data_IF_243150557814
#
_entry.id   IF_243150557814
#
_cell.length_a   1.000
_cell.length_b   1.000
_cell.length_c   1.000
_cell.angle_alpha   90.00
_cell.angle_beta   90.00
_cell.angle_gamma   90.00
#
_symmetry.space_group_name_H-M   'P 1'
#
loop_
_entity.id
_entity.type
_entity.pdbx_description
1 polymer ?
#
# COMPACT_ATOMS: atom_id res chain seq x y z
N UNK A 1 20.19 -6.44 -30.31
CA UNK A 1 20.49 -5.90 -29.39
C UNK A 1 20.69 -4.01 -30.18
N UNK A 2 21.52 -3.91 -30.99
CA UNK A 2 21.81 -2.41 -31.88
C UNK A 2 20.35 -2.08 -32.42
N UNK A 3 19.82 -2.98 -32.80
CA UNK A 3 18.42 -3.04 -33.63
C UNK A 3 17.62 -2.14 -32.70
N UNK A 4 17.32 -2.75 -31.59
CA UNK A 4 16.77 -2.29 -30.32
C UNK A 4 17.19 -0.86 -29.80
N UNK A 5 18.43 -0.80 -29.77
CA UNK A 5 19.26 0.42 -29.11
C UNK A 5 18.80 1.66 -29.80
N UNK A 6 19.13 1.23 -31.24
CA UNK A 6 18.54 2.36 -32.45
C UNK A 6 17.21 2.58 -32.11
N UNK A 7 16.05 1.67 -32.36
CA UNK A 7 14.72 2.17 -32.00
C UNK A 7 14.45 3.34 -30.83
N UNK A 8 15.37 2.82 -29.35
CA UNK A 8 15.45 3.81 -28.60
C UNK A 8 15.37 5.22 -28.38
N UNK A 9 16.60 5.10 -29.26
CA UNK A 9 17.51 6.56 -29.62
C UNK A 9 16.83 7.49 -30.45
N UNK A 10 14.82 6.74 -31.05
CA UNK A 10 14.19 7.62 -31.64
C UNK A 10 13.28 8.28 -31.21
N UNK A 11 12.76 9.06 -31.05
CA UNK A 11 11.53 9.69 -30.02
C UNK A 11 10.40 8.93 -30.72
N UNK A 12 9.96 8.98 -29.60
CA UNK A 12 8.36 8.58 -29.88
C UNK A 12 7.28 9.79 -30.12
N UNK A 13 6.63 9.53 -31.41
CA UNK A 13 5.66 10.72 -32.09
C UNK A 13 4.46 10.60 -32.01
N UNK A 14 3.50 11.78 -31.75
CA UNK A 14 2.09 12.08 -31.28
C UNK A 14 1.66 13.25 -32.17
N UNK A 15 0.56 13.23 -32.71
CA UNK A 15 -0.05 14.09 -32.93
C UNK A 15 -2.06 14.03 -32.05
N UNK A 16 -2.46 15.28 -32.07
CA UNK A 16 -3.73 15.06 -32.15
C UNK A 16 -4.66 14.13 -32.74
N UNK A 17 -4.13 13.64 -33.73
CA UNK A 17 -5.48 12.76 -34.76
C UNK A 17 -4.46 11.12 -34.44
N UNK A 18 -3.48 11.03 -33.71
CA UNK A 18 -2.86 9.67 -33.31
C UNK A 18 -3.70 8.75 -32.47
N UNK A 19 -4.00 7.76 -33.28
CA UNK A 19 -4.82 6.52 -32.68
C UNK A 19 -3.90 5.83 -32.02
N UNK A 20 -4.37 4.67 -30.43
CA UNK A 20 -3.45 4.51 -29.73
C UNK A 20 -3.32 3.35 -30.60
N UNK A 21 -4.12 2.39 -31.92
CA UNK A 21 -2.87 1.64 -32.40
C UNK A 21 -1.65 2.04 -33.03
N UNK A 22 -1.25 3.39 -34.02
CA UNK A 22 -0.35 3.56 -34.56
C UNK A 22 0.78 4.36 -33.39
N UNK A 23 0.07 4.32 -32.16
CA UNK A 23 1.48 4.76 -30.98
C UNK A 23 1.92 3.58 -30.75
N UNK A 24 1.00 2.80 -30.14
CA UNK A 24 1.90 1.31 -29.90
C UNK A 24 2.68 0.59 -31.05
N UNK A 25 2.14 0.69 -32.13
CA UNK A 25 3.07 0.04 -33.60
C UNK A 25 4.92 1.31 -33.30
N UNK A 26 4.38 2.12 -32.79
CA UNK A 26 6.68 2.72 -33.00
C UNK A 26 6.91 1.94 -31.76
N UNK A 27 6.46 0.97 -30.93
CA UNK A 27 7.24 0.06 -29.98
C UNK A 27 7.09 -1.34 -30.02
N UNK A 28 6.47 -2.04 -30.77
CA UNK A 28 5.87 -3.19 -31.16
C UNK A 28 6.71 -3.80 -32.64
N UNK A 29 6.54 -4.91 -33.05
CA UNK A 29 6.81 -5.94 -34.17
C UNK A 29 8.55 -5.43 -33.98
N UNK A 30 8.78 -5.08 -35.49
CA UNK A 30 9.96 -4.66 -35.97
C UNK A 30 10.53 -3.32 -34.92
N UNK A 31 9.38 -2.81 -34.96
CA UNK A 31 10.37 -1.50 -34.16
C UNK A 31 10.30 -1.30 -31.95
N UNK A 32 10.26 -2.90 -31.79
CA UNK A 32 10.34 -3.16 -30.69
C UNK A 32 11.68 -2.44 -30.21
N UNK A 33 11.66 -1.81 -28.82
CA UNK A 33 12.80 -0.97 -28.12
C UNK A 33 13.11 -1.62 -27.50
N UNK A 34 14.06 -1.32 -26.14
CA UNK A 34 14.77 -1.99 -25.02
C UNK A 34 13.81 -1.56 -23.52
N UNK A 35 13.13 -0.62 -23.87
CA UNK A 35 12.00 -0.29 -23.20
C UNK A 35 10.73 -1.27 -23.17
N UNK A 36 10.79 -1.99 -24.56
CA UNK A 36 9.41 -2.86 -24.56
C UNK A 36 9.86 -4.38 -24.22
N UNK A 37 10.99 -4.19 -24.23
CA UNK A 37 12.13 -5.57 -23.62
C UNK A 37 12.13 -5.41 -22.21
N UNK A 38 12.53 -4.02 -21.56
CA UNK A 38 12.22 -4.21 -20.29
C UNK A 38 11.25 -4.44 -19.68
N UNK A 39 10.02 -3.97 -20.14
CA UNK A 39 8.85 -4.08 -19.57
C UNK A 39 8.19 -5.56 -19.67
N UNK A 40 8.48 -6.16 -20.47
CA UNK A 40 8.41 -7.70 -20.64
C UNK A 40 9.08 -8.75 -20.05
N UNK A 41 10.50 -8.01 -19.45
CA UNK A 41 11.32 -8.76 -18.63
C UNK A 41 10.34 -8.74 -17.26
N UNK A 42 10.12 -7.54 -16.68
CA UNK A 42 9.47 -7.48 -15.55
C UNK A 42 7.78 -8.09 -15.39
N UNK A 43 7.16 -7.73 -16.43
CA UNK A 43 6.43 -8.84 -16.48
C UNK A 43 6.38 -10.28 -16.56
N UNK A 44 7.66 -10.78 -17.46
CA UNK A 44 8.10 -11.97 -16.99
C UNK A 44 7.83 -12.11 -15.26
N UNK A 45 9.28 -11.47 -14.32
CA UNK A 45 9.75 -11.33 -12.95
C UNK A 45 7.73 -11.46 -12.37
N UNK A 46 7.49 -10.72 -12.40
CA UNK A 46 5.56 -10.65 -11.91
C UNK A 46 5.06 -11.57 -12.22
N UNK A 47 5.11 -12.16 -13.26
CA UNK A 47 4.35 -13.82 -13.51
C UNK A 47 5.01 -14.77 -12.53
N UNK A 48 6.48 -14.50 -12.05
CA UNK A 48 6.91 -15.90 -11.51
C UNK A 48 6.45 -15.81 -10.41
N UNK A 49 5.73 -14.26 -9.42
CA UNK A 49 5.59 -13.52 -8.13
C UNK A 49 3.88 -14.19 -7.92
N UNK A 50 2.91 -14.25 -9.20
CA UNK A 50 1.47 -14.24 -9.02
C UNK A 50 1.28 -15.20 -9.69
N UNK A 51 2.15 -16.12 -10.19
CA UNK A 51 1.11 -17.26 -10.86
C UNK A 51 2.38 -18.36 -10.23
N UNK A 52 1.78 -19.17 -9.41
CA UNK A 52 2.30 -20.27 -8.26
C UNK A 52 3.02 -21.52 -9.39
N UNK A 53 2.14 -21.83 -10.28
CA UNK A 53 2.75 -22.85 -10.99
C UNK A 53 2.33 -22.71 -12.50
N UNK A 54 3.53 -22.37 -13.42
CA UNK A 54 3.47 -22.49 -14.74
C UNK A 54 4.29 -23.25 -15.94
N UNK A 55 4.24 -24.86 -15.96
CA UNK A 55 5.24 -25.96 -15.89
C UNK A 55 5.61 -25.31 -17.40
N UNK A 56 5.43 -24.50 -18.57
CA UNK A 56 5.75 -24.39 -19.66
C UNK A 56 7.06 -23.31 -19.44
N UNK A 57 6.97 -22.86 -18.53
CA UNK A 57 8.66 -21.89 -18.18
C UNK A 57 8.93 -21.98 -16.68
N UNK A 58 8.76 -22.50 -16.01
CA UNK A 58 9.00 -23.38 -14.83
C UNK A 58 8.57 -24.82 -14.17
N UNK A 59 8.91 -25.57 -13.67
CA UNK A 59 8.19 -26.89 -13.01
C UNK A 59 8.80 -26.67 -11.44
N UNK A 60 9.98 -26.04 -11.01
CA UNK A 60 10.20 -26.49 -9.68
C UNK A 60 10.42 -25.24 -9.26
N UNK A 61 10.23 -24.46 -7.82
CA UNK A 61 10.83 -23.53 -7.34
C UNK A 61 11.93 -22.98 -7.48
N UNK A 62 13.33 -23.75 -8.00
CA UNK A 62 14.48 -23.53 -8.42
C UNK A 62 14.54 -22.84 -9.52
N UNK A 63 13.57 -23.48 -10.84
CA UNK A 63 13.45 -23.12 -12.36
C UNK A 63 13.03 -21.22 -11.53
N UNK A 64 11.47 -21.29 -11.15
CA UNK A 64 11.03 -20.55 -11.14
C UNK A 64 12.02 -19.22 -10.05
N UNK A 65 13.62 -19.34 -9.19
CA UNK A 65 13.45 -18.21 -8.63
C UNK A 65 15.19 -18.40 -9.60
N UNK A 66 15.46 -19.14 -10.40
CA UNK A 66 16.25 -18.62 -11.96
C UNK A 66 15.73 -18.02 -12.79
N UNK A 67 14.60 -18.51 -13.09
CA UNK A 67 13.97 -17.11 -14.47
C UNK A 67 13.87 -16.37 -13.60
N UNK A 68 13.25 -16.09 -12.49
CA UNK A 68 13.29 -14.46 -12.16
C UNK A 68 14.57 -13.68 -11.44
N UNK A 69 15.43 -14.48 -11.71
CA UNK A 69 16.88 -13.81 -11.15
C UNK A 69 17.65 -13.22 -12.74
N UNK A 70 17.31 -13.93 -13.32
CA UNK A 70 17.66 -13.68 -14.27
C UNK A 70 17.34 -12.77 -15.19
N UNK A 71 15.44 -12.80 -15.48
CA UNK A 71 14.94 -11.62 -16.05
C UNK A 71 14.81 -9.98 -15.03
N UNK A 72 14.94 -10.41 -14.05
CA UNK A 72 15.56 -9.07 -12.86
C UNK A 72 16.68 -8.15 -13.57
N UNK A 73 18.01 -9.10 -13.62
CA UNK A 73 19.95 -8.95 -14.46
C UNK A 73 19.04 -8.47 -15.65
N UNK A 74 18.12 -8.78 -16.28
CA UNK A 74 18.30 -8.53 -18.08
C UNK A 74 17.44 -7.11 -17.96
N UNK A 75 16.27 -7.05 -17.19
CA UNK A 75 15.64 -5.81 -17.20
C UNK A 75 16.71 -4.92 -16.71
N UNK A 76 17.14 -4.78 -15.02
CA UNK A 76 17.91 -3.91 -15.00
C UNK A 76 19.24 -3.53 -16.01
N UNK A 77 19.97 -4.37 -16.75
CA UNK A 77 20.46 -4.16 -17.57
C UNK A 77 20.09 -3.27 -19.00
N UNK A 78 18.62 -3.73 -19.25
CA UNK A 78 18.16 -3.18 -20.29
C UNK A 78 17.35 -1.65 -20.04
N UNK A 79 17.30 -1.58 -18.81
CA UNK A 79 17.53 0.01 -17.84
C UNK A 79 18.80 1.28 -18.00
N UNK A 80 19.72 0.13 -17.59
CA UNK A 80 20.60 0.90 -17.55
C UNK A 80 21.16 1.80 -18.89
N UNK A 81 20.89 1.12 -19.96
CA UNK A 81 21.49 0.96 -21.46
C UNK A 81 20.05 2.14 -21.68
N UNK A 82 19.12 2.22 -21.59
CA UNK A 82 17.66 3.15 -21.71
C UNK A 82 18.05 4.34 -20.92
N UNK A 83 18.61 4.42 -19.71
CA UNK A 83 19.09 5.85 -19.10
C UNK A 83 20.31 6.32 -19.99
N UNK A 84 21.33 5.34 -20.28
CA UNK A 84 22.92 6.00 -20.89
C UNK A 84 22.35 6.99 -22.28
N UNK A 85 21.29 6.53 -22.80
CA UNK A 85 21.01 6.99 -24.37
C UNK A 85 20.43 8.68 -23.93
N UNK A 86 19.78 8.92 -22.77
CA UNK A 86 19.38 10.28 -22.78
C UNK A 86 18.12 11.04 -23.12
N UNK A 87 17.16 9.69 -23.61
CA UNK A 87 16.11 9.87 -24.73
C UNK A 87 14.66 9.41 -23.72
N UNK A 88 14.43 10.24 -22.70
CA UNK A 88 13.58 9.85 -21.63
C UNK A 88 12.20 9.94 -22.58
N UNK A 89 11.47 9.02 -22.64
CA UNK A 89 9.99 9.18 -22.71
C UNK A 89 8.76 8.33 -22.09
N UNK A 90 7.78 8.59 -22.57
CA UNK A 90 6.39 7.83 -21.51
C UNK A 90 6.67 6.16 -21.59
N UNK A 91 7.13 5.25 -22.87
CA UNK A 91 7.39 3.97 -22.31
C UNK A 91 8.87 3.76 -21.59
N UNK A 92 9.80 4.74 -21.48
CA UNK A 92 10.40 4.46 -20.46
C UNK A 92 10.53 4.46 -19.00
N UNK A 93 9.62 5.63 -17.98
CA UNK A 93 8.90 5.63 -17.63
C UNK A 93 8.11 4.93 -16.92
N UNK A 94 7.19 3.93 -18.31
CA UNK A 94 6.54 3.14 -17.70
C UNK A 94 7.40 1.76 -17.47
N UNK A 95 8.81 1.58 -18.13
CA UNK A 95 9.50 0.86 -18.10
C UNK A 95 9.91 0.92 -16.33
N UNK A 96 10.44 2.00 -16.00
CA UNK A 96 10.95 2.61 -14.94
C UNK A 96 10.12 2.06 -13.32
N UNK A 97 8.89 2.39 -13.61
CA UNK A 97 7.91 2.18 -12.99
C UNK A 97 7.78 0.46 -12.34
N UNK A 98 7.90 -0.38 -13.47
CA UNK A 98 7.31 -1.63 -13.51
C UNK A 98 8.83 -2.37 -12.94
N UNK A 99 9.55 -1.83 -13.29
CA UNK A 99 10.93 -2.24 -12.87
C UNK A 99 11.13 -1.75 -10.79
N UNK A 100 10.84 -0.68 -10.74
CA UNK A 100 10.28 -0.09 -9.19
C UNK A 100 9.63 -1.15 -8.45
N UNK A 101 8.44 -1.51 -9.33
CA UNK A 101 7.59 -3.01 -8.68
C UNK A 101 8.64 -4.56 -8.36
N UNK A 102 8.90 -4.20 -9.50
CA UNK A 102 9.96 -5.85 -9.68
C UNK A 102 10.78 -5.91 -8.01
N UNK A 103 11.31 -4.47 -7.88
CA UNK A 103 12.31 -4.69 -6.78
C UNK A 103 11.97 -4.39 -5.30
N UNK A 104 10.33 -4.02 -5.38
CA UNK A 104 9.53 -4.33 -4.27
C UNK A 104 9.50 -5.55 -3.32
N UNK A 105 9.55 -6.83 -4.38
CA UNK A 105 9.90 -8.43 -3.70
C UNK A 105 10.53 -8.66 -4.28
N UNK A 106 11.98 -8.10 -5.11
CA UNK A 106 13.03 -9.22 -4.90
C UNK A 106 14.53 -8.18 -4.28
N UNK A 107 14.21 -6.99 -3.97
CA UNK A 107 14.80 -6.56 -3.12
C UNK A 107 14.15 -5.88 -1.20
N UNK A 108 12.84 -6.56 -1.30
CA UNK A 108 11.93 -6.12 -0.15
C UNK A 108 11.84 -4.26 -0.42
N UNK A 109 10.56 -4.34 0.29
CA UNK A 109 9.53 -3.27 0.58
C UNK A 109 10.03 -2.42 1.44
N UNK A 110 11.46 -2.81 2.33
CA UNK A 110 12.03 -1.59 3.15
C UNK A 110 13.31 -1.28 2.34
N UNK A 111 13.84 -1.89 1.34
CA UNK A 111 15.07 -1.85 0.83
C UNK A 111 15.36 -0.15 0.50
N UNK A 112 16.78 -0.08 0.53
CA UNK A 112 17.23 1.28 -0.11
C UNK A 112 16.94 1.47 -1.76
N UNK A 113 17.54 0.23 -2.30
CA UNK A 113 17.30 -0.30 -3.55
C UNK A 113 15.45 -0.14 -4.37
N UNK A 114 14.50 0.22 -3.62
CA UNK A 114 13.27 -0.09 -3.85
C UNK A 114 12.91 1.15 -3.77
N UNK A 115 13.17 2.16 -2.76
CA UNK A 115 13.09 3.50 -2.17
C UNK A 115 13.42 4.21 -3.29
N UNK A 116 15.05 4.02 -3.32
CA UNK A 116 15.11 4.82 -4.44
C UNK A 116 15.14 4.78 -6.02
N UNK A 117 14.57 3.86 -6.28
CA UNK A 117 13.62 3.56 -7.23
C UNK A 117 12.70 4.52 -7.83
N UNK A 118 12.22 3.95 -7.23
CA UNK A 118 10.94 5.23 -6.51
C UNK A 118 10.77 6.58 -6.95
N UNK A 119 12.21 6.88 -6.19
CA UNK A 119 12.77 8.16 -6.62
C UNK A 119 13.21 8.75 -7.99
N UNK A 120 13.59 7.84 -8.37
CA UNK A 120 14.03 7.68 -10.25
C UNK A 120 13.14 8.02 -11.19
N UNK A 121 11.92 6.76 -10.71
CA UNK A 121 10.62 7.04 -11.49
C UNK A 121 9.71 8.47 -11.40
N UNK A 122 10.30 9.22 -9.75
CA UNK A 122 9.17 10.41 -9.74
C UNK A 122 10.18 11.60 -10.69
N UNK A 123 11.57 11.59 -10.29
CA UNK A 123 12.53 12.64 -11.06
C UNK A 123 12.25 12.46 -13.00
N UNK A 124 11.80 11.23 -13.44
CA UNK A 124 11.32 11.19 -14.52
C UNK A 124 9.90 11.24 -14.86
N UNK A 125 9.35 11.17 -14.10
CA UNK A 125 7.46 11.57 -14.39
C UNK A 125 7.66 13.37 -14.42
N UNK A 126 8.36 14.09 -13.45
CA UNK A 126 8.73 15.33 -13.50
C UNK A 126 9.26 15.52 -14.70
N UNK A 127 10.35 15.32 -15.13
CA UNK A 127 10.78 15.64 -16.28
C UNK A 127 10.44 15.52 -17.47
N UNK A 128 8.74 14.62 -17.54
CA UNK A 128 7.88 14.64 -18.50
C UNK A 128 6.72 15.46 -18.62
N UNK A 129 6.86 16.09 -17.12
CA UNK A 129 5.80 17.52 -17.45
C UNK A 129 4.54 16.68 -17.12
N UNK A 130 4.73 15.51 -15.94
CA UNK A 130 3.20 15.13 -16.15
C UNK A 130 1.89 14.96 -15.06
N UNK A 131 3.07 16.56 -13.96
CA UNK A 131 2.98 17.52 -13.04
C UNK A 131 2.17 18.42 -13.62
N UNK A 132 2.24 18.79 -14.94
CA UNK A 132 1.85 20.46 -15.60
C UNK A 132 0.49 20.24 -15.46
N UNK A 133 -0.34 21.40 -15.27
CA UNK A 133 -1.45 21.35 -16.10
C UNK A 133 -1.69 21.05 -17.22
N UNK A 134 -2.27 20.29 -18.20
CA UNK A 134 -2.73 19.98 -19.88
C UNK A 134 -3.56 21.10 -20.02
N UNK A 135 -2.87 22.26 -20.39
CA UNK A 135 -3.85 23.29 -21.08
C UNK A 135 -3.97 22.96 -22.88
N UNK A 136 -3.42 22.55 -23.04
CA UNK A 136 -3.46 22.41 -24.94
C UNK A 136 -4.03 20.99 -25.01
N UNK A 137 -5.46 20.26 -24.78
CA UNK A 137 -5.73 19.67 -25.38
C UNK A 137 -5.65 19.72 -27.13
N UNK A 138 -4.89 20.21 -27.70
CA UNK A 138 -5.20 20.24 -29.13
C UNK A 138 -3.90 19.61 -29.88
N UNK A 139 -2.88 18.90 -29.03
CA UNK A 139 -1.28 18.41 -29.60
C UNK A 139 -1.45 17.15 -28.76
N UNK A 140 -2.01 16.40 -27.67
CA UNK A 140 -1.61 15.33 -26.85
C UNK A 140 -3.40 14.30 -27.55
N UNK A 141 -3.19 13.64 -27.93
CA UNK A 141 -4.29 12.29 -28.46
C UNK A 141 -4.66 12.13 -26.48
N UNK A 142 -6.21 12.22 -26.21
CA UNK A 142 -6.98 11.57 -25.27
C UNK A 142 -6.48 10.76 -24.50
N UNK A 143 -6.17 9.61 -25.43
CA UNK A 143 -5.21 7.83 -24.59
C UNK A 143 -4.45 9.00 -23.86
N UNK A 144 -3.65 9.03 -24.88
CA UNK A 144 -2.38 9.57 -24.20
C UNK A 144 -2.50 10.38 -22.65
N UNK A 145 -3.28 11.38 -23.06
CA UNK A 145 -3.80 11.97 -21.67
C UNK A 145 -3.83 11.44 -20.50
N UNK A 146 -4.79 10.13 -20.67
CA UNK A 146 -5.50 9.40 -19.62
C UNK A 146 -4.47 8.17 -19.23
N UNK A 147 -3.54 7.90 -20.41
CA UNK A 147 -2.18 6.95 -19.22
C UNK A 147 -1.59 7.96 -18.69
N UNK A 148 -1.24 9.39 -19.01
CA UNK A 148 -0.45 10.15 -18.19
C UNK A 148 -0.68 10.74 -17.28
N UNK A 149 -1.88 10.94 -16.90
CA UNK A 149 -2.85 10.84 -15.87
C UNK A 149 -2.92 9.49 -14.43
N UNK A 150 -3.39 8.39 -15.38
CA UNK A 150 -3.12 7.63 -14.63
C UNK A 150 -1.56 6.76 -14.20
N UNK A 151 -0.89 6.91 -14.88
CA UNK A 151 0.43 6.87 -14.29
C UNK A 151 0.92 7.58 -13.04
N UNK A 152 0.63 9.12 -13.49
CA UNK A 152 0.83 10.38 -12.02
C UNK A 152 0.03 10.14 -11.06
N UNK A 153 -1.24 9.16 -11.25
CA UNK A 153 -2.23 9.29 -9.46
C UNK A 153 -1.46 7.85 -9.05
N UNK A 154 -1.36 6.70 -9.99
CA UNK A 154 0.23 5.82 -9.36
C UNK A 154 1.52 6.07 -9.01
N UNK A 155 2.09 6.86 -9.15
CA UNK A 155 3.21 7.19 -8.76
C UNK A 155 2.66 7.90 -7.60
N UNK A 156 2.19 8.78 -7.43
CA UNK A 156 1.46 9.87 -6.31
C UNK A 156 1.12 9.29 -4.84
N UNK A 157 0.18 7.91 -5.82
CA UNK A 157 0.04 7.54 -4.44
C UNK A 157 0.82 6.02 -3.92
N UNK A 158 1.93 5.94 -4.67
CA UNK A 158 3.24 4.82 -4.09
C UNK A 158 3.69 6.00 -3.13
N UNK A 159 3.99 6.97 -3.64
CA UNK A 159 5.14 7.98 -2.87
C UNK A 159 4.35 8.50 -1.43
N UNK A 160 3.15 8.42 -1.64
CA UNK A 160 2.42 8.49 -0.19
C UNK A 160 2.54 7.23 0.88
N UNK A 161 2.35 6.00 0.08
CA UNK A 161 2.09 5.12 1.17
C UNK A 161 4.03 4.47 1.77
N UNK A 162 4.34 4.38 0.25
CA UNK A 162 5.82 4.14 0.76
C UNK A 162 6.45 5.48 1.89
N UNK A 163 6.20 6.50 1.97
CA UNK A 163 5.99 7.32 2.84
C UNK A 163 5.58 7.07 3.91
N UNK A 164 4.98 6.97 4.30
CA UNK A 164 4.31 6.27 5.29
C UNK A 164 4.79 4.92 5.64
N UNK A 165 4.65 3.91 5.05
CA UNK A 165 5.54 2.61 5.79
C UNK A 165 7.12 3.18 5.90
N UNK A 166 7.69 3.53 5.56
CA UNK A 166 9.55 3.58 5.66
C UNK A 166 9.35 4.63 6.69
N UNK A 167 7.90 5.66 6.99
CA UNK A 167 8.25 6.80 8.10
C UNK A 167 8.95 8.02 7.43
N UNK A 168 9.40 8.39 5.90
CA UNK A 168 10.50 9.26 5.35
C UNK A 168 9.17 10.36 4.73
N UNK A 169 9.90 11.57 4.60
CA UNK A 169 9.13 12.36 3.62
C UNK A 169 8.98 12.19 2.23
N UNK A 170 7.23 12.36 1.83
CA UNK A 170 7.15 12.37 0.37
C UNK A 170 7.96 12.95 -0.51
N UNK A 171 7.96 12.85 -1.37
CA UNK A 171 8.86 13.48 -3.06
C UNK A 171 8.07 13.98 -2.94
N UNK A 172 6.78 13.70 -3.81
CA UNK A 172 5.70 14.82 -4.08
C UNK A 172 5.15 15.48 -3.38
N UNK A 173 4.87 17.02 -4.18
CA UNK A 173 3.58 17.48 -2.65
C UNK A 173 2.67 18.33 -3.81
N UNK A 174 1.05 17.90 -3.45
CA UNK A 174 0.00 18.51 -4.10
C UNK A 174 0.22 20.13 -4.57
N UNK A 175 1.24 21.00 -3.68
CA UNK A 175 1.22 22.37 -3.77
C UNK A 175 1.82 22.97 -5.11
N UNK A 176 2.92 21.81 -5.92
CA UNK A 176 3.60 22.03 -6.89
C UNK A 176 2.81 20.77 -8.17
N UNK A 177 1.91 20.19 -8.06
CA UNK A 177 1.58 19.44 -8.97
C UNK A 177 -0.40 19.94 -9.36
N UNK A 178 -0.29 19.99 -10.69
CA UNK A 178 -2.32 20.63 -11.36
C UNK A 178 -2.72 19.31 -11.82
N UNK A 179 -2.48 18.21 -11.45
CA UNK A 179 -2.97 16.96 -12.05
C UNK A 179 -4.01 16.94 -12.00
N UNK A 180 -5.28 16.35 -12.41
CA UNK A 180 -6.41 15.76 -13.04
C UNK A 180 -6.58 14.40 -12.44
N UNK A 181 -7.70 13.88 -11.44
CA UNK A 181 -7.53 12.34 -11.00
C UNK A 181 -8.10 12.42 -12.47
N UNK A 182 -7.93 10.32 -12.89
CA UNK A 182 -8.25 10.01 -13.96
C UNK A 182 -10.48 10.35 -14.10
N UNK A 183 -10.92 10.32 -15.24
CA UNK A 183 -12.11 10.83 -15.58
C UNK A 183 -13.31 9.65 -14.81
N UNK A 184 -13.20 9.07 -14.39
CA UNK A 184 -14.04 8.06 -14.01
C UNK A 184 -14.70 8.18 -12.40
N UNK A 185 -13.90 8.97 -12.02
CA UNK A 185 -14.64 9.71 -10.92
C UNK A 185 -14.81 11.24 -10.48
N UNK A 186 -14.56 11.86 -11.91
CA UNK A 186 -14.33 13.50 -11.83
C UNK A 186 -15.80 13.89 -11.39
N UNK A 187 -17.11 13.23 -11.32
CA UNK A 187 -18.78 13.44 -11.44
C UNK A 187 -18.36 13.77 -9.30
N UNK A 188 -17.39 13.79 -8.78
CA UNK A 188 -17.29 13.75 -7.61
C UNK A 188 -16.61 15.61 -7.04
N UNK A 189 -16.00 16.22 -8.33
CA UNK A 189 -15.55 17.22 -7.68
C UNK A 189 -16.27 18.62 -8.47
N UNK A 190 -17.18 18.19 -9.38
CA UNK A 190 -18.50 19.02 -10.04
C UNK A 190 -19.57 19.61 -9.43
N UNK A 191 -19.56 19.67 -7.83
CA UNK A 191 -20.56 20.08 -6.88
C UNK A 191 -20.47 21.56 -6.50
N UNK A 192 -19.31 22.04 -6.63
CA UNK A 192 -19.01 23.42 -5.67
C UNK A 192 -18.96 24.33 -6.63
N UNK A 193 -19.34 24.28 -8.31
CA UNK A 193 -18.93 25.53 -9.00
C UNK A 193 -19.80 25.21 -10.29
N UNK A 194 -20.89 24.60 -10.54
CA UNK A 194 -22.09 24.94 -11.76
C UNK A 194 -23.26 24.60 -11.75
N UNK A 195 -23.77 26.01 -11.30
CA UNK A 195 -25.51 26.19 -11.61
C UNK A 195 -25.09 26.48 -13.16
N UNK A 196 -25.60 25.24 -13.82
CA UNK A 196 -25.95 25.03 -15.22
C UNK A 196 -26.12 23.72 -15.65
N UNK A 197 -27.48 23.47 -15.78
CA UNK A 197 -28.34 22.59 -16.38
C UNK A 197 -27.30 21.76 -17.55
N UNK A 198 -27.34 20.42 -17.49
CA UNK A 198 -27.79 19.04 -18.62
C UNK A 198 -27.23 18.20 -18.79
N UNK A 199 -28.53 17.33 -19.02
CA UNK A 199 -28.57 15.91 -19.76
C UNK A 199 -28.02 14.65 -18.93
N UNK A 200 -28.68 13.94 -17.85
CA UNK A 200 -28.48 12.86 -17.25
C UNK A 200 -28.85 11.80 -18.31
N UNK A 201 -27.85 11.55 -19.04
CA UNK A 201 -28.00 10.28 -19.60
C UNK A 201 -28.26 9.13 -18.51
N UNK A 202 -28.54 7.80 -18.84
CA UNK A 202 -28.88 7.04 -18.33
C UNK A 202 -27.22 6.52 -17.35
N UNK A 203 -26.80 6.76 -16.24
CA UNK A 203 -25.74 6.50 -15.31
C UNK A 203 -25.30 4.98 -15.97
N UNK A 204 -23.92 5.19 -16.66
CA UNK A 204 -23.48 4.34 -17.13
C UNK A 204 -22.90 3.69 -16.03
N UNK A 205 -22.95 2.78 -15.45
CA UNK A 205 -22.33 2.04 -13.99
C UNK A 205 -21.17 2.25 -14.45
N UNK A 206 -20.21 3.24 -13.65
CA UNK A 206 -18.88 2.95 -13.48
C UNK A 206 -18.07 1.42 -13.64
N UNK A 207 -17.48 1.32 -14.78
CA UNK A 207 -16.65 -0.36 -14.46
C UNK A 207 -15.66 -0.34 -13.45
N UNK A 208 -15.71 -0.85 -12.65
CA UNK A 208 -14.54 -1.23 -11.92
C UNK A 208 -13.32 -2.08 -12.68
N UNK A 209 -12.34 -0.35 -13.24
CA UNK A 209 -11.14 -1.19 -14.12
C UNK A 209 -10.15 -0.50 -13.64
N UNK A 210 -9.43 -0.77 -14.13
CA UNK A 210 -7.81 0.06 -13.54
C UNK A 210 -7.99 1.54 -13.96
N UNK A 211 -8.66 2.52 -14.24
CA UNK A 211 -8.98 3.59 -13.94
C UNK A 211 -9.10 4.00 -12.84
N UNK A 212 -10.23 3.06 -12.62
CA UNK A 212 -11.43 3.34 -10.94
C UNK A 212 -10.12 2.90 -10.34
N UNK A 213 -9.20 2.51 -10.18
CA UNK A 213 -7.96 1.72 -8.85
C UNK A 213 -7.52 2.73 -9.28
N UNK A 214 -6.91 3.55 -10.01
CA UNK A 214 -5.91 4.28 -9.98
C UNK A 214 -6.50 6.00 -9.36
N UNK A 215 -7.89 6.31 -9.44
CA UNK A 215 -8.76 7.37 -9.03
C UNK A 215 -8.65 7.55 -8.03
N UNK A 216 -9.26 5.86 -7.20
CA UNK A 216 -9.85 6.01 -5.74
C UNK A 216 -8.27 5.70 -5.12
N UNK A 217 -7.70 5.38 -5.19
CA UNK A 217 -6.03 5.48 -4.68
C UNK A 217 -5.64 6.25 -4.95
N UNK A 218 -5.72 7.41 -5.68
CA UNK A 218 -5.06 8.98 -5.54
C UNK A 218 -5.97 10.09 -4.72
N UNK A 219 -7.36 9.79 -5.03
CA UNK A 219 -8.13 10.39 -3.81
C UNK A 219 -7.56 10.10 -2.38
N UNK A 220 -7.33 8.86 -2.25
CA UNK A 220 -7.01 8.59 -0.84
C UNK A 220 -5.24 9.08 -0.27
N UNK A 221 -4.76 8.82 -1.20
CA UNK A 221 -3.56 9.52 -1.30
C UNK A 221 -3.17 11.01 -0.91
N UNK A 222 -3.90 12.18 -1.51
CA UNK A 222 -4.33 13.23 -0.98
C UNK A 222 -4.89 13.63 0.28
N UNK A 223 -5.41 12.65 0.84
CA UNK A 223 -6.01 12.69 1.78
C UNK A 223 -4.74 12.61 2.89
N UNK A 224 -3.76 11.37 2.30
CA UNK A 224 -2.56 10.26 2.93
C UNK A 224 -1.43 11.74 3.08
N UNK A 225 -1.41 12.59 2.18
CA UNK A 225 -0.43 14.09 2.43
C UNK A 225 -0.85 14.73 3.29
N UNK A 226 -2.03 15.02 3.42
CA UNK A 226 -3.03 15.93 4.60
C UNK A 226 -2.29 15.49 5.42
N UNK A 227 -2.51 13.89 5.94
CA UNK A 227 -2.03 13.39 7.11
C UNK A 227 -0.27 13.15 7.82
N UNK A 228 0.17 13.42 6.33
CA UNK A 228 1.60 13.23 6.75
C UNK A 228 1.97 14.96 7.35
N UNK A 229 1.79 15.74 6.67
CA UNK A 229 1.52 16.88 7.45
C UNK A 229 1.40 17.22 8.87
N UNK A 230 -0.08 16.63 9.29
CA UNK A 230 -0.23 16.48 10.42
C UNK A 230 0.94 16.07 11.82
N UNK A 231 1.91 15.31 10.98
CA UNK A 231 2.44 14.58 11.89
C UNK A 231 3.43 16.01 12.23
N UNK A 232 4.10 16.55 11.43
CA UNK A 232 5.27 17.35 12.06
C UNK A 232 4.41 18.60 12.24
N UNK A 233 2.55 18.98 13.05
CA UNK A 233 2.16 19.80 13.00
C UNK A 233 2.28 20.03 14.49
N UNK A 234 3.29 21.42 15.26
CA UNK A 234 3.54 21.18 16.78
C UNK A 234 2.19 21.95 17.21
N UNK A 235 0.92 22.16 16.66
CA UNK A 235 -0.33 22.80 17.75
C UNK A 235 -1.05 21.90 17.69
N UNK A 236 -1.29 21.47 18.88
CA UNK A 236 -2.30 20.04 19.13
C UNK A 236 -3.26 20.28 18.66
N UNK A 237 -3.71 21.55 19.02
CA UNK A 237 -5.57 22.43 18.89
C UNK A 237 -5.88 22.03 16.81
N UNK A 238 -4.95 23.09 16.70
CA UNK A 238 -4.53 22.89 14.96
C UNK A 238 -4.96 21.74 14.54
N UNK A 239 -3.90 20.60 14.95
CA UNK A 239 -4.02 19.12 14.40
C UNK A 239 -5.44 18.50 14.51
N UNK A 240 -5.82 18.80 15.74
CA UNK A 240 -7.40 17.92 15.76
C UNK A 240 -8.13 18.63 15.51
N UNK A 241 -8.32 20.17 14.78
CA UNK A 241 -8.81 20.53 13.96
C UNK A 241 -9.11 20.53 12.52
N UNK A 242 -7.64 20.18 11.83
CA UNK A 242 -7.32 19.68 10.65
C UNK A 242 -7.70 18.13 10.70
N UNK A 243 -7.17 17.63 11.78
CA UNK A 243 -7.94 15.80 11.51
C UNK A 243 -9.48 15.72 11.24
N UNK A 244 -9.94 16.66 12.28
CA UNK A 244 -11.70 16.62 11.81
C UNK A 244 -12.11 16.82 10.55
N UNK A 245 -11.44 18.09 9.60
CA UNK A 245 -11.41 18.39 8.43
C UNK A 245 -11.22 17.08 7.35
N UNK A 246 -10.29 16.36 7.75
CA UNK A 246 -9.59 15.44 7.02
C UNK A 246 -10.52 14.04 6.90
N UNK A 247 -10.96 14.14 8.04
CA UNK A 247 -11.62 12.89 8.47
C UNK A 247 -13.46 12.76 7.87
N UNK A 248 -14.29 14.35 8.20
CA UNK A 248 -14.86 14.70 7.31
C UNK A 248 -14.98 14.58 5.73
N UNK A 249 -13.96 14.96 4.96
CA UNK A 249 -13.43 14.64 3.82
C UNK A 249 -13.61 13.35 3.19
N UNK A 250 -12.85 12.50 3.92
CA UNK A 250 -12.64 10.77 3.83
C UNK A 250 -13.80 10.07 3.52
N UNK A 251 -15.16 10.72 4.96
CA UNK A 251 -16.43 9.90 4.58
C UNK A 251 -16.93 10.31 3.76
N UNK A 252 -17.21 12.17 3.36
CA UNK A 252 -18.00 12.22 2.21
C UNK A 252 -17.11 11.48 1.11
N UNK A 253 -16.28 10.91 0.83
CA UNK A 253 -15.60 10.57 -0.92
C UNK A 253 -15.98 9.02 -0.70
N UNK A 254 -16.12 7.90 0.78
CA UNK A 254 -16.53 7.07 0.85
C UNK A 254 -18.14 7.06 0.76
N UNK A 255 -19.13 7.89 1.08
CA UNK A 255 -20.37 7.71 0.73
C UNK A 255 -20.68 8.26 -0.75
N UNK A 256 -19.96 8.95 -1.45
CA UNK A 256 -20.11 9.12 -2.81
C UNK A 256 -19.57 7.84 -3.07
N UNK A 257 -18.54 7.37 -3.15
CA UNK A 257 -18.16 6.11 -4.34
C UNK A 257 -19.70 5.44 -3.87
N UNK A 258 -19.84 4.87 -5.97
CA UNK A 258 -21.24 3.91 -5.74
C UNK A 258 -20.97 2.46 -5.36
N UNK A 259 -22.45 2.53 -4.96
CA UNK A 259 -23.06 0.82 -4.00
C UNK A 259 -22.00 -0.31 -4.05
N UNK A 260 -21.72 -0.58 -6.06
CA UNK A 260 -21.00 -1.82 -6.16
C UNK A 260 -19.17 -1.55 -6.27
N UNK A 261 -19.08 -0.51 -6.13
CA UNK A 261 -18.21 -0.29 -5.72
C UNK A 261 -17.31 -0.49 -4.19
N UNK A 262 -18.05 -0.22 -3.72
CA UNK A 262 -17.81 -0.65 -1.76
C UNK A 262 -18.13 -1.92 -1.99
N UNK A 263 -16.94 -2.22 -1.03
CA UNK A 263 -16.81 -3.51 -0.06
C UNK A 263 -18.13 -4.41 0.56
N UNK A 264 -18.38 -5.26 0.15
CA UNK A 264 -19.37 -6.07 0.84
C UNK A 264 -18.66 -7.39 1.16
N UNK A 265 -18.93 -8.09 2.33
CA UNK A 265 -18.64 -9.74 2.58
C UNK A 265 -18.73 -10.36 1.72
N UNK A 266 -19.77 -10.30 0.96
CA UNK A 266 -20.41 -11.15 -0.43
C UNK A 266 -19.78 -11.39 -1.31
N UNK A 267 -18.98 -10.23 -1.61
CA UNK A 267 -18.00 -9.82 -3.20
C UNK A 267 -16.95 -11.13 -2.73
N UNK A 268 -16.58 -11.34 -2.28
CA UNK A 268 -15.54 -12.43 -2.09
C UNK A 268 -15.79 -13.74 -2.93
N UNK A 269 -16.92 -14.03 -2.83
CA UNK A 269 -17.81 -14.96 -2.90
C UNK A 269 -18.61 -15.04 -4.26
N UNK A 270 -18.94 -14.02 -4.70
CA UNK A 270 -19.54 -13.74 -5.98
C UNK A 270 -18.34 -14.24 -6.97
N UNK A 271 -19.13 -15.37 -7.66
CA UNK A 271 -18.24 -15.97 -9.19
C UNK A 271 -18.67 -15.09 -9.75
N UNK A 272 -19.25 -13.94 -10.35
CA UNK A 272 -19.64 -13.09 -11.45
C UNK A 272 -18.80 -11.80 -11.51
N UNK A 273 -18.02 -11.91 -10.37
CA UNK A 273 -16.75 -10.67 -10.03
C UNK A 273 -15.85 -11.16 -10.44
N UNK A 274 -14.82 -10.79 -11.62
CA UNK A 274 -13.38 -10.83 -11.56
C UNK A 274 -12.45 -10.74 -10.69
N UNK A 275 -11.53 -11.58 -10.39
CA UNK A 275 -10.21 -11.53 -9.51
C UNK A 275 -10.17 -9.68 -9.60
N UNK A 276 -9.98 -8.82 -10.34
CA UNK A 276 -9.33 -7.61 -10.00
C UNK A 276 -10.28 -6.33 -9.59
N UNK A 277 -11.65 -7.42 -9.72
CA UNK A 277 -12.66 -6.43 -8.87
C UNK A 277 -12.69 -6.50 -7.83
N UNK A 278 -12.84 -7.58 -6.99
CA UNK A 278 -12.37 -8.69 -5.54
C UNK A 278 -11.64 -7.82 -5.33
N UNK A 279 -10.31 -7.84 -5.75
CA UNK A 279 -9.30 -6.91 -5.43
C UNK A 279 -9.32 -5.58 -5.21
N UNK A 280 -10.14 -5.00 -5.93
CA UNK A 280 -10.15 -3.32 -6.33
C UNK A 280 -11.14 -3.07 -4.82
N UNK A 281 -11.98 -3.66 -4.77
CA UNK A 281 -13.35 -3.74 -3.36
C UNK A 281 -12.64 -3.68 -2.09
N UNK A 282 -11.58 -4.78 -1.85
CA UNK A 282 -11.10 -4.83 -0.57
C UNK A 282 -9.97 -3.73 -0.31
N UNK A 283 -8.95 -3.42 -1.00
CA UNK A 283 -8.19 -2.21 -0.95
C UNK A 283 -9.08 -1.35 -0.90
N UNK A 284 -10.19 -0.59 -1.85
CA UNK A 284 -10.96 0.05 -1.45
C UNK A 284 -11.11 0.71 0.04
N UNK A 285 -11.70 -0.32 0.36
CA UNK A 285 -12.10 -0.39 1.53
C UNK A 285 -11.01 -0.42 2.76
N UNK A 286 -9.87 -1.10 2.37
CA UNK A 286 -8.69 -0.86 3.19
C UNK A 286 -7.47 0.35 3.37
N UNK A 287 -7.87 1.21 2.00
CA UNK A 287 -7.32 2.66 2.10
C UNK A 287 -8.17 3.44 2.68
N UNK A 288 -9.96 3.48 2.62
CA UNK A 288 -10.67 4.04 3.42
C UNK A 288 -10.33 3.73 5.04
N UNK A 289 -10.48 2.54 5.23
CA UNK A 289 -10.09 2.53 7.01
C UNK A 289 -8.56 2.95 7.32
N UNK A 290 -7.55 2.46 6.51
CA UNK A 290 -6.04 3.19 6.69
C UNK A 290 -6.10 4.54 6.79
N UNK A 291 -6.69 5.69 6.38
CA UNK A 291 -6.96 7.02 6.38
C UNK A 291 -7.74 7.30 7.78
N UNK A 292 -8.66 6.45 8.42
CA UNK A 292 -9.40 6.57 9.99
C UNK A 292 -8.00 6.03 10.71
N UNK A 293 -7.31 5.22 10.39
CA UNK A 293 -6.37 4.26 11.48
C UNK A 293 -5.26 5.81 11.53
N UNK A 294 -4.76 5.98 10.31
CA UNK A 294 -3.46 6.87 10.10
C UNK A 294 -4.04 8.16 11.42
N UNK A 295 -5.52 8.80 10.85
CA UNK A 295 -6.09 10.13 11.74
C UNK A 295 -6.22 9.92 13.00
N UNK A 296 -6.16 8.65 13.77
CA UNK A 296 -7.19 8.24 14.46
C UNK A 296 -5.55 7.66 15.42
N UNK A 297 -4.47 7.67 14.82
CA UNK A 297 -3.12 7.24 15.45
C UNK A 297 -2.57 8.65 15.54
N UNK A 298 -2.77 9.67 14.80
CA UNK A 298 -2.25 10.90 15.44
C UNK A 298 -2.64 11.97 16.46
N UNK A 299 -4.01 11.17 17.15
CA UNK A 299 -5.12 11.72 17.88
C UNK A 299 -4.75 11.31 19.30
N UNK A 300 -4.73 10.07 19.30
CA UNK A 300 -4.38 9.53 20.12
C UNK A 300 -3.44 9.78 21.64
N UNK A 301 -3.13 10.00 22.94
CA UNK A 301 -2.17 10.72 23.78
C UNK A 301 -1.64 9.61 24.02
N UNK A 302 -1.41 8.38 23.81
CA UNK A 302 -0.83 7.06 24.05
C UNK A 302 -0.70 6.08 23.51
N UNK A 303 0.21 5.02 22.52
CA UNK A 303 -0.49 4.15 21.77
C UNK A 303 0.06 3.06 22.59
N UNK A 304 0.78 3.18 24.31
CA UNK A 304 0.42 1.82 25.37
C UNK A 304 -1.23 1.57 25.25
N UNK A 305 -2.24 2.70 25.34
CA UNK A 305 -3.12 2.98 25.59
C UNK A 305 -4.13 2.91 24.32
N UNK A 306 -4.64 2.19 23.64
CA UNK A 306 -5.45 2.63 22.31
C UNK A 306 -6.94 2.66 22.97
N UNK A 307 -7.65 3.46 22.47
CA UNK A 307 -9.15 3.67 22.85
C UNK A 307 -10.20 3.10 22.01
N UNK A 308 -10.94 3.03 22.46
CA UNK A 308 -11.80 1.54 21.70
C UNK A 308 -12.16 2.16 20.26
N UNK A 309 -12.00 3.39 19.54
CA UNK A 309 -12.56 3.51 18.61
C UNK A 309 -10.84 3.41 17.31
N UNK A 310 -10.15 3.21 18.24
CA UNK A 310 -8.34 2.68 17.19
C UNK A 310 -8.68 1.24 17.32
N UNK A 311 -9.02 0.57 18.52
CA UNK A 311 -9.10 -0.69 18.40
C UNK A 311 -10.17 -1.22 17.19
N UNK A 312 -11.52 -0.35 17.08
CA UNK A 312 -12.18 -1.19 16.12
C UNK A 312 -12.07 -0.93 15.03
N UNK A 313 -11.51 0.28 14.86
CA UNK A 313 -10.67 0.73 13.21
C UNK A 313 -9.57 -0.52 12.40
N UNK A 314 -8.53 -1.14 13.89
CA UNK A 314 -7.67 -1.79 13.70
C UNK A 314 -8.15 -3.22 13.80
N UNK A 315 -9.21 -3.52 14.25
CA UNK A 315 -10.11 -5.14 14.27
C UNK A 315 -10.52 -5.20 12.88
N UNK A 316 -11.39 -3.76 11.93
CA UNK A 316 -11.85 -3.90 11.32
C UNK A 316 -10.57 -4.00 9.83
N UNK A 317 -9.61 -3.32 10.33
CA UNK A 317 -8.36 -3.36 9.14
C UNK A 317 -7.80 -4.78 8.89
N UNK A 318 -7.48 -5.03 10.04
CA UNK A 318 -7.12 -6.44 10.27
C UNK A 318 -7.69 -7.95 10.04
N UNK A 319 -9.40 -7.88 10.17
CA UNK A 319 -10.34 -8.50 9.57
C UNK A 319 -10.03 -8.26 8.27
N UNK A 320 -10.24 -7.28 7.68
CA UNK A 320 -9.70 -7.57 6.03
C UNK A 320 -9.24 -7.90 5.31
N UNK A 321 -7.94 -7.41 5.91
CA UNK A 321 -6.27 -8.01 5.70
C UNK A 321 -6.43 -9.90 5.75
N UNK A 322 -7.27 -10.55 7.14
CA UNK A 322 -7.26 -11.68 7.07
C UNK A 322 -7.99 -12.33 5.72
N UNK A 323 -9.12 -12.02 5.42
CA UNK A 323 -10.36 -12.40 4.33
C UNK A 323 -9.26 -12.37 2.74
N UNK A 324 -8.66 -11.56 3.20
CA UNK A 324 -8.01 -11.31 1.72
C UNK A 324 -6.81 -12.61 1.78
N UNK A 325 -6.19 -12.53 2.40
CA UNK A 325 -5.13 -13.69 3.13
C UNK A 325 -6.02 -14.75 2.03
N UNK A 326 -7.15 -15.24 2.98
CA UNK A 326 -8.30 -16.34 2.71
C UNK A 326 -8.57 -16.51 1.68
N UNK A 327 -8.53 -15.33 0.74
CA UNK A 327 -9.54 -15.44 -0.81
C UNK A 327 -8.23 -15.25 -1.81
N UNK A 328 -6.94 -15.05 -1.49
CA UNK A 328 -5.50 -14.94 -2.07
C UNK A 328 -5.94 -15.42 -3.55
N UNK A 329 -6.79 -16.91 -3.74
CA UNK A 329 -6.81 -17.55 -4.97
C UNK A 329 -7.49 -16.67 -5.87
N UNK A 330 -8.38 -15.98 -5.44
CA UNK A 330 -9.57 -15.29 -5.59
C UNK A 330 -9.54 -14.11 -6.30
N UNK A 331 -8.22 -13.25 -5.83
CA UNK A 331 -7.56 -11.98 -5.98
C UNK A 331 -6.44 -11.61 -7.46
N UNK A 332 -6.60 -10.81 -7.87
CA UNK A 332 -5.77 -10.56 -8.43
C UNK A 332 -4.24 -9.80 -7.92
N UNK A 333 -3.10 -9.89 -8.40
CA UNK A 333 -2.00 -9.57 -7.68
C UNK A 333 -1.54 -10.39 -6.69
N UNK A 334 -2.14 -11.42 -6.37
CA UNK A 334 -2.29 -12.12 -5.06
C UNK A 334 -0.62 -12.19 -4.58
N UNK A 335 0.38 -12.30 -5.01
CA UNK A 335 2.11 -12.68 -4.75
C UNK A 335 2.51 -11.19 -4.16
N UNK A 336 2.58 -10.11 -4.92
CA UNK A 336 2.98 -8.90 -4.63
C UNK A 336 1.84 -7.94 -3.67
N UNK A 337 0.69 -7.71 -4.32
CA UNK A 337 0.13 -6.98 -3.64
C UNK A 337 -0.74 -7.50 -2.16
N UNK A 338 -0.94 -8.56 -2.48
CA UNK A 338 -0.94 -9.28 -1.09
C UNK A 338 0.11 -9.01 -0.07
N UNK A 339 0.77 -9.59 -0.16
CA UNK A 339 2.11 -9.30 0.80
C UNK A 339 2.28 -7.62 1.19
N UNK A 340 2.24 -7.00 0.26
CA UNK A 340 1.82 -5.13 0.76
C UNK A 340 0.70 -4.91 1.63
N UNK A 341 -0.31 -5.57 1.13
CA UNK A 341 -1.60 -5.46 1.94
C UNK A 341 -1.35 -5.61 3.44
N UNK A 342 -0.85 -6.96 3.89
CA UNK A 342 -0.22 -7.50 4.91
C UNK A 342 0.87 -6.79 5.65
N UNK A 343 1.79 -6.33 5.32
CA UNK A 343 2.79 -5.40 5.71
C UNK A 343 2.24 -3.79 5.54
N UNK A 344 1.12 -3.37 4.86
CA UNK A 344 1.07 -1.97 5.21
C UNK A 344 -0.19 -1.83 6.14
N UNK A 345 -1.01 -2.62 6.25
CA UNK A 345 -2.24 -2.83 6.97
C UNK A 345 -2.13 -3.73 7.78
N UNK A 346 -2.21 -5.07 7.51
CA UNK A 346 -2.16 -6.13 8.65
C UNK A 346 -1.09 -6.25 10.00
N UNK A 347 0.16 -5.35 9.76
CA UNK A 347 1.17 -5.38 10.50
C UNK A 347 0.90 -4.29 11.45
N UNK A 348 0.34 -2.93 11.48
CA UNK A 348 0.19 -2.03 12.19
C UNK A 348 -1.17 -2.37 12.67
N UNK A 349 -2.17 -2.72 12.20
CA UNK A 349 -3.17 -3.17 12.58
C UNK A 349 -3.46 -3.96 14.02
N UNK A 350 -2.39 -5.76 14.08
CA UNK A 350 -2.43 -6.62 14.54
C UNK A 350 -2.00 -5.79 16.05
N UNK A 351 -0.25 -5.10 15.19
CA UNK A 351 0.29 -4.17 16.98
C UNK A 351 -0.64 -3.20 17.70
N UNK A 352 -1.90 -2.70 17.03
CA UNK A 352 -2.57 -1.91 18.30
C UNK A 352 -3.58 -3.03 18.81
N UNK A 353 -3.85 -3.93 18.36
CA UNK A 353 -4.77 -5.18 18.74
C UNK A 353 -4.38 -5.88 19.70
N UNK A 354 -2.49 -5.92 19.56
CA UNK A 354 -1.95 -6.66 21.04
C UNK A 354 -1.85 -5.47 22.16
N UNK A 355 -1.27 -4.60 21.80
CA UNK A 355 -1.05 -3.05 22.70
C UNK A 355 -2.81 -3.18 23.26
N UNK A 356 -3.53 -3.15 23.26
CA UNK A 356 -5.02 -3.34 23.67
C UNK A 356 -5.25 -4.21 24.13
N UNK A 357 -5.07 -5.61 24.04
CA UNK A 357 -4.96 -6.44 24.85
C UNK A 357 -4.05 -6.75 26.19
N UNK A 358 -2.76 -6.27 26.26
CA UNK A 358 -1.98 -6.30 26.99
C UNK A 358 -2.51 -4.90 28.40
N UNK A 359 -3.20 -4.13 27.59
CA UNK A 359 -3.50 -3.13 28.70
C UNK A 359 -5.05 -3.08 29.32
N UNK A 360 -5.52 -4.10 28.89
CA UNK A 360 -6.83 -4.41 29.43
C UNK A 360 -6.86 -5.54 30.31
N UNK A 361 -6.42 -5.53 31.18
CA UNK A 361 -7.22 -6.18 32.58
C UNK A 361 -7.94 -6.85 32.73
N UNK A 362 -9.49 -6.23 31.90
CA UNK A 362 -10.57 -6.91 32.13
C UNK A 362 -11.25 -7.57 30.59
N UNK A 363 -11.21 -8.90 30.83
CA UNK A 363 -11.68 -9.57 29.54
C UNK A 363 -13.14 -9.52 28.82
N UNK A 364 -14.09 -8.21 29.63
CA UNK A 364 -15.38 -7.87 29.06
C UNK A 364 -15.44 -6.54 28.46
N UNK A 365 -14.37 -5.52 28.32
CA UNK A 365 -13.91 -4.36 27.81
C UNK A 365 -13.22 -4.43 26.28
N UNK A 366 -13.56 -5.03 25.32
CA UNK A 366 -12.94 -4.84 24.34
C UNK A 366 -13.75 -3.72 23.13
N UNK A 367 -14.06 -2.87 23.56
CA UNK A 367 -14.68 -2.23 22.37
C UNK A 367 -15.64 -2.52 21.76
N UNK A 368 -16.33 -3.55 22.46
CA UNK A 368 -17.73 -4.11 22.08
C UNK A 368 -17.17 -5.51 20.99
N UNK A 369 -15.93 -5.73 21.05
CA UNK A 369 -15.89 -6.52 19.95
C UNK A 369 -15.46 -8.23 20.74
N UNK A 370 -15.94 -9.22 20.22
CA UNK A 370 -15.53 -10.57 20.35
C UNK A 370 -14.06 -10.78 20.62
N UNK A 371 -13.26 -10.99 21.91
CA UNK A 371 -12.01 -10.97 22.44
C UNK A 371 -11.33 -12.44 21.11
N UNK A 372 -12.50 -13.67 21.26
CA UNK A 372 -12.30 -15.10 20.53
C UNK A 372 -11.74 -14.81 18.67
N UNK A 373 -12.86 -13.53 18.17
CA UNK A 373 -13.15 -13.88 17.10
C UNK A 373 -11.65 -12.72 16.78
N UNK A 374 -10.73 -12.20 17.53
CA UNK A 374 -9.57 -11.18 17.71
C UNK A 374 -8.78 -12.07 16.62
N UNK A 375 -8.59 -13.10 18.17
CA UNK A 375 -7.28 -14.17 18.80
C UNK A 375 -7.37 -14.66 17.15
N UNK A 376 -8.32 -15.17 16.96
CA UNK A 376 -8.36 -16.22 15.92
C UNK A 376 -8.06 -15.32 14.56
N UNK A 377 -8.01 -14.00 14.14
CA UNK A 377 -7.85 -13.54 13.31
C UNK A 377 -6.18 -13.24 13.25
N UNK A 378 -5.45 -13.30 14.51
CA UNK A 378 -4.37 -13.14 14.16
C UNK A 378 -3.68 -14.66 14.54
N UNK A 379 -4.37 -15.60 15.17
CA UNK A 379 -3.79 -17.09 14.61
C UNK A 379 -3.64 -17.12 13.18
N UNK A 380 -4.91 -16.61 12.72
CA UNK A 380 -4.95 -17.26 10.77
C UNK A 380 -3.68 -16.87 10.36
N UNK A 381 -3.63 -14.91 10.56
CA UNK A 381 -2.76 -14.29 10.04
C UNK A 381 -1.08 -15.23 10.08
N UNK A 382 -0.95 -15.32 11.82
CA UNK A 382 0.22 -16.18 12.00
C UNK A 382 0.52 -17.93 11.52
N UNK A 383 -0.49 -18.22 11.29
CA UNK A 383 -0.50 -19.12 10.48
C UNK A 383 0.17 -19.59 9.26
N UNK A 384 -0.71 -18.79 8.15
CA UNK A 384 -0.41 -18.18 6.46
C UNK A 384 0.87 -17.28 6.74
N UNK A 385 1.19 -17.13 7.43
CA UNK A 385 3.24 -16.37 7.74
C UNK A 385 4.10 -17.60 7.65
N UNK A 386 3.62 -18.30 8.71
CA UNK A 386 4.57 -19.93 9.06
C UNK A 386 4.63 -20.50 7.77
N UNK A 387 3.31 -21.39 7.48
CA UNK A 387 2.84 -21.79 6.17
C UNK A 387 3.81 -21.70 5.13
N UNK A 388 4.51 -19.97 4.60
CA UNK A 388 4.89 -19.91 3.52
C UNK A 388 4.22 -19.09 2.46
N UNK A 389 2.68 -18.98 2.80
CA UNK A 389 2.15 -18.74 1.96
C UNK A 389 1.71 -17.55 1.50
N UNK A 390 2.65 -16.48 2.05
CA UNK A 390 2.54 -15.62 1.47
C UNK A 390 3.69 -14.97 1.19
N UNK A 391 5.05 -15.55 1.69
CA UNK A 391 6.19 -14.99 1.09
C UNK A 391 7.37 -16.65 1.02
N UNK A 392 7.84 -16.85 0.45
CA UNK A 392 9.24 -17.81 0.29
C UNK A 392 10.17 -17.44 1.63
N UNK A 393 10.73 -18.91 1.88
CA UNK A 393 12.08 -18.15 3.19
C UNK A 393 13.61 -17.59 2.07
N UNK A 394 12.97 -17.62 0.80
CA UNK A 394 13.95 -16.69 -0.03
C UNK A 394 13.85 -15.55 -0.44
N UNK A 395 12.68 -14.67 0.13
CA UNK A 395 12.05 -13.39 -0.69
C UNK A 395 12.31 -12.91 0.69
N UNK A 396 13.00 -11.37 0.47
CA UNK A 396 13.60 -10.40 1.08
C UNK A 396 12.52 -10.16 2.62
N UNK A 397 11.15 -10.00 2.16
CA UNK A 397 10.17 -9.62 3.06
C UNK A 397 9.67 -10.90 3.82
N UNK A 398 10.26 -11.95 3.56
CA UNK A 398 9.76 -12.98 4.55
C UNK A 398 10.47 -12.64 5.86
N UNK A 399 11.40 -12.33 5.81
CA UNK A 399 12.14 -12.25 7.49
C UNK A 399 11.51 -11.19 8.36
N UNK A 400 10.86 -10.15 7.35
CA UNK A 400 10.17 -8.70 8.04
C UNK A 400 8.85 -9.99 8.80
N UNK A 401 8.09 -10.56 8.03
CA UNK A 401 6.37 -11.43 8.14
C UNK A 401 6.89 -12.65 9.23
N UNK A 402 8.01 -13.09 9.21
CA UNK A 402 8.06 -14.32 10.22
C UNK A 402 8.75 -13.84 11.73
N UNK A 403 9.67 -12.41 11.95
CA UNK A 403 9.33 -11.55 12.87
C UNK A 403 8.32 -11.49 13.32
N UNK A 404 7.25 -10.56 12.74
CA UNK A 404 6.23 -10.19 13.10
C UNK A 404 5.26 -11.90 13.57
N UNK A 405 4.79 -12.36 12.58
CA UNK A 405 4.45 -13.85 13.22
C UNK A 405 4.76 -14.05 14.57
N UNK A 406 6.22 -14.36 14.50
CA UNK A 406 6.78 -15.14 15.95
C UNK A 406 6.03 -14.08 17.09
N UNK A 407 6.37 -12.75 17.04
CA UNK A 407 6.30 -12.08 18.17
C UNK A 407 4.57 -11.95 18.62
N UNK A 408 3.83 -12.20 17.78
CA UNK A 408 2.28 -12.55 17.59
C UNK A 408 1.82 -13.20 18.21
N UNK A 409 2.75 -14.77 17.71
CA UNK A 409 2.56 -16.45 18.23
C UNK A 409 3.29 -16.09 20.04
N UNK A 410 4.68 -15.42 20.16
CA UNK A 410 5.06 -15.44 21.93
C UNK A 410 4.02 -15.03 22.70
N UNK A 411 2.93 -13.85 22.16
CA UNK A 411 2.37 -13.20 22.82
C UNK A 411 0.92 -13.85 22.63
N UNK A 412 0.25 -14.58 22.27
CA UNK A 412 -0.69 -15.92 21.91
C UNK A 412 -0.82 -16.53 23.01
N UNK A 413 0.73 -17.18 22.94
CA UNK A 413 0.92 -18.83 24.15
C UNK A 413 1.32 -17.76 24.99
N UNK A 414 1.58 -16.84 26.09
CA UNK A 414 1.44 -16.22 27.01
C UNK A 414 -0.01 -16.18 27.35
N UNK A 415 -0.96 -15.59 26.51
CA UNK A 415 -2.67 -15.59 27.17
C UNK A 415 -2.82 -17.00 27.65
N UNK A 416 -2.67 -17.73 26.60
CA UNK A 416 -3.63 -19.00 26.71
C UNK A 416 -2.86 -19.48 28.21
N UNK A 417 -1.85 -19.24 28.62
CA UNK A 417 -0.66 -19.34 29.81
C UNK A 417 -1.48 -18.95 30.67
N UNK A 418 -1.61 -17.77 30.95
CA UNK A 418 -2.93 -17.06 32.06
C UNK A 418 -4.32 -17.29 32.19
N UNK A 419 -4.79 -18.12 31.04
CA UNK A 419 -6.16 -17.97 31.17
C UNK A 419 -6.24 -19.71 31.94
N UNK A 420 -5.03 -20.90 31.98
CA UNK A 420 -5.14 -22.01 32.04
C UNK A 420 -4.38 -21.72 33.74
N UNK A 421 -4.10 -20.85 34.29
CA UNK A 421 -3.79 -20.76 35.45
C UNK A 421 -4.72 -19.41 36.76
N UNK A 422 -5.74 -19.30 36.74
CA UNK A 422 -6.12 -18.26 37.61
C UNK A 422 -6.56 -18.13 39.37
N UNK A 423 -5.46 -19.16 39.40
CA UNK A 423 -5.28 -19.81 41.11
C UNK A 423 -3.80 -19.50 41.39
N UNK A 424 -3.14 -18.73 41.12
CA UNK A 424 -2.08 -18.44 41.83
C UNK A 424 -2.47 -17.49 42.68
N UNK A 425 -2.11 -17.54 44.22
CA UNK A 425 -2.36 -16.41 45.21
C UNK A 425 -1.08 -15.53 45.26
N UNK A 426 -1.21 -14.66 44.54
CA UNK A 426 -0.25 -13.35 45.10
C UNK A 426 -0.37 -13.17 46.30
N UNK A 427 0.57 -13.45 46.96
CA UNK A 427 1.17 -12.42 48.07
C UNK A 427 1.36 -11.16 47.93
N UNK A 428 0.56 -10.34 48.63
CA UNK A 428 0.81 -8.63 48.13
C UNK A 428 1.37 -8.29 49.84
N UNK A 429 2.83 -8.12 49.11
CA UNK A 429 3.61 -6.89 49.66
C UNK A 429 4.59 -6.12 49.06
N UNK A 430 4.74 -5.43 48.46
CA UNK A 430 5.81 -4.46 48.32
C UNK A 430 5.42 -2.89 47.69
N UNK A 431 5.62 -2.42 48.23
CA UNK A 431 5.30 -0.45 47.60
C UNK A 431 6.32 -0.40 47.02
N UNK A 432 5.99 -0.47 45.49
CA UNK A 432 6.28 -0.08 44.16
C UNK A 432 6.45 1.49 43.95
N UNK A 433 7.39 2.12 43.90
CA UNK A 433 7.49 3.94 43.05
C UNK A 433 6.56 3.74 41.82
N UNK A 434 5.76 4.91 41.58
CA UNK A 434 5.38 5.36 40.37
C UNK A 434 6.60 5.25 39.22
N UNK A 435 6.75 4.08 38.48
CA UNK A 435 7.31 3.96 37.01
C UNK A 435 8.04 2.71 36.62
N UNK A 436 8.51 1.64 37.24
CA UNK A 436 8.55 0.18 37.32
C UNK A 436 7.98 -0.86 36.45
N UNK A 437 7.96 -0.78 35.47
CA UNK A 437 7.29 -2.06 35.19
C UNK A 437 7.29 -3.68 35.91
N UNK A 438 6.13 -4.36 35.62
CA UNK A 438 5.82 -5.35 36.64
C UNK A 438 6.43 -6.26 36.22
N UNK A 439 7.16 -7.57 37.36
CA UNK A 439 7.52 -8.45 36.71
C UNK A 439 7.17 -9.61 35.98
N UNK A 440 6.25 -8.97 35.03
CA UNK A 440 5.82 -10.02 33.67
C UNK A 440 6.72 -9.18 32.62
N UNK A 441 7.48 -7.91 32.95
CA UNK A 441 7.93 -7.38 31.17
C UNK A 441 9.73 -7.81 31.79
N UNK A 442 9.94 -8.70 32.87
CA UNK A 442 11.21 -9.83 33.03
C UNK A 442 11.35 -10.91 32.38
N UNK A 443 10.05 -11.46 31.84
CA UNK A 443 10.08 -12.56 31.07
C UNK A 443 9.13 -12.77 29.88
N UNK A 444 9.55 -11.72 29.34
CA UNK A 444 9.33 -11.72 27.85
C UNK A 444 10.88 -11.40 27.65
N UNK A 445 11.38 -11.83 26.50
CA UNK A 445 12.41 -11.82 26.08
C UNK A 445 12.07 -10.65 25.23
N UNK A 446 13.03 -9.33 25.63
CA UNK A 446 12.50 -7.78 25.15
C UNK A 446 13.35 -8.35 23.88
N UNK A 447 14.34 -9.05 23.27
CA UNK A 447 15.04 -8.75 22.14
C UNK A 447 13.85 -9.57 20.82
N UNK A 448 12.74 -10.02 21.46
CA UNK A 448 11.54 -9.93 20.28
C UNK A 448 11.08 -9.21 20.16
N UNK A 449 10.68 -8.24 21.28
CA UNK A 449 10.09 -6.94 20.94
C UNK A 449 10.67 -6.16 20.00
N UNK A 450 12.32 -5.82 20.19
CA UNK A 450 12.62 -5.49 19.10
C UNK A 450 12.18 -4.90 17.84
N UNK A 451 11.56 -5.71 17.37
CA UNK A 451 11.05 -5.32 16.28
C UNK A 451 9.75 -4.65 16.08
N UNK A 452 8.99 -4.85 17.10
CA UNK A 452 7.96 -3.75 17.16
C UNK A 452 8.59 -2.52 17.73
N UNK A 453 8.90 -2.34 18.89
CA UNK A 453 9.82 -1.15 19.37
C UNK A 453 10.53 -0.83 18.04
N UNK A 454 11.54 -1.86 17.37
CA UNK A 454 11.52 -1.02 16.03
C UNK A 454 11.06 -0.30 14.86
N UNK A 455 10.27 -1.22 14.30
CA UNK A 455 8.68 -0.82 13.95
C UNK A 455 8.42 0.71 14.43
N UNK A 456 7.43 0.34 15.73
CA UNK A 456 7.50 1.47 15.97
C UNK A 456 8.21 2.34 17.29
N UNK A 457 9.74 2.16 17.19
CA UNK A 457 10.79 2.93 17.59
C UNK A 457 11.23 3.54 16.33
N UNK A 458 11.16 2.95 14.98
CA UNK A 458 11.26 3.03 13.40
C UNK A 458 10.23 4.24 13.09
N UNK A 459 9.05 4.25 13.74
CA UNK A 459 7.78 4.89 13.27
C UNK A 459 8.04 6.17 14.56
N UNK A 460 8.27 6.09 15.74
CA UNK A 460 8.33 6.76 17.16
C UNK A 460 9.75 7.21 16.65
N UNK A 461 10.97 6.98 15.98
CA UNK A 461 12.14 7.88 16.33
C UNK A 461 12.62 8.12 14.87
N UNK A 462 11.20 8.04 13.85
CA UNK A 462 11.31 8.95 12.54
C UNK A 462 11.15 9.92 12.58
N UNK A 463 11.95 11.14 12.02
CA UNK A 463 11.98 12.54 11.97
C UNK A 463 10.78 13.08 12.24
N UNK A 464 10.10 12.40 11.58
CA UNK A 464 8.59 13.13 11.65
C UNK A 464 7.83 12.81 12.99
N UNK A 465 7.92 11.58 13.86
CA UNK A 465 7.79 11.55 15.20
C UNK A 465 8.78 11.75 16.43
N UNK A 466 9.65 11.67 16.03
CA UNK A 466 10.60 12.55 16.65
C UNK A 466 10.68 13.97 17.92
N UNK A 467 9.90 14.50 16.77
CA UNK A 467 9.30 16.09 17.71
C UNK A 467 7.69 15.97 17.84
N UNK A 468 7.24 14.52 18.54
CA UNK A 468 6.42 14.52 19.46
C UNK A 468 6.66 14.42 20.46
N UNK A 469 7.77 15.57 21.08
CA UNK A 469 7.34 15.68 22.47
C UNK A 469 5.74 15.79 23.01
N UNK A 470 5.88 14.43 23.68
CA UNK A 470 4.31 14.58 24.08
C UNK A 470 4.80 15.28 25.59
N UNK A 471 3.78 16.81 25.66
CA UNK A 471 3.66 17.25 26.65
C UNK A 471 3.01 16.23 28.35
N UNK A 472 4.53 15.80 29.22
CA UNK A 472 4.14 15.37 30.12
C UNK A 472 3.28 15.75 31.49
#
# INVERSE_FOLDING_TARGET
>A
MEHLTRNSQSPLLFGPETTFAAYVAQFSGHNARLETLGIFLSAVVRATNDVPFFPTLYKTDEDKFRLRKLATRLSDHALEVCLSLDCLNDLQLAFQYENFIVHTFVDGDQSYSSWRRLGDVIASMLALGYHERVETRSRIPDFLVELRQSAFARIYTDDKEVSIFLGRPPRLSRRFCHFRIPIALDSFEANESASGTEVVGPANEIKIDYRAGCSWAALCALLKEEILELFIEKNREHCVQRASVIWAKAEAQWKQLPTHMRYDVSCLNDYRRSPFERDFLISARLDHIHIRFLLRFILINSLAQPDDEMIQIAHEMLTLVVQAVLARDRLANSGSGLVWKVILYGLPASGIILLAILEQRNPYHFGGLSRAKVLQNLRILVAEIQIGALSHPREPNFALLTRAAQTIENFLDSEERHDHHPNGQINTHHDAAPGQMGPWASNLNLEAWDFDLGFWENLAEHPFLSNLEFPT
#
